data_IF_821346443495
#
_entry.id   IF_821346443495
#
_cell.length_a   1.000
_cell.length_b   1.000
_cell.length_c   1.000
_cell.angle_alpha   90.00
_cell.angle_beta   90.00
_cell.angle_gamma   90.00
#
_symmetry.space_group_name_H-M   'P 1'
#
loop_
_entity.id
_entity.type
_entity.pdbx_description
1 polymer ?
#
# COMPACT_ATOMS: atom_id res chain seq x y z
N UNK A 1 -0.17 -13.35 -0.57
CA UNK A 1 -0.35 -11.62 -0.65
C UNK A 1 -1.64 -10.75 -1.13
N UNK A 2 -2.26 -10.08 0.04
CA UNK A 2 -3.64 -9.73 -0.32
C UNK A 2 -3.84 -9.43 -2.05
N UNK A 3 -5.35 -9.29 -2.36
CA UNK A 3 -5.45 -8.58 -3.57
C UNK A 3 -6.86 -8.38 -2.97
N UNK A 4 -7.57 -7.29 -4.05
CA UNK A 4 -8.87 -6.44 -3.92
C UNK A 4 -9.33 -6.94 -5.53
N UNK A 5 -10.60 -7.17 -6.03
CA UNK A 5 -11.37 -7.30 -7.20
C UNK A 5 -11.78 -5.56 -6.94
N UNK A 6 -11.01 -4.86 -7.89
CA UNK A 6 -12.11 -3.67 -8.16
C UNK A 6 -11.86 -3.36 -9.46
N UNK A 7 -13.12 -2.81 -10.16
CA UNK A 7 -13.49 -2.61 -11.09
C UNK A 7 -13.18 -3.15 -12.29
N UNK A 8 -12.77 -4.63 -12.18
CA UNK A 8 -12.83 -5.51 -12.94
C UNK A 8 -11.31 -6.17 -13.20
N UNK A 9 -10.85 -5.41 -12.16
CA UNK A 9 -9.48 -5.87 -12.25
C UNK A 9 -8.88 -6.34 -10.90
N UNK A 10 -7.59 -7.09 -10.35
CA UNK A 10 -7.30 -7.56 -9.35
C UNK A 10 -5.95 -6.57 -9.08
N UNK A 11 -6.29 -6.00 -7.86
CA UNK A 11 -5.03 -4.89 -7.30
C UNK A 11 -4.72 -5.70 -6.02
N UNK A 12 -3.32 -5.54 -6.37
CA UNK A 12 -2.43 -6.26 -5.03
C UNK A 12 -2.28 -5.14 -4.48
N UNK A 13 -2.13 -5.17 -2.97
CA UNK A 13 -1.95 -4.41 -1.94
C UNK A 13 -1.34 -4.77 -0.46
N UNK A 14 -0.93 -4.03 0.04
CA UNK A 14 -0.17 -4.71 1.67
C UNK A 14 -0.38 -3.76 2.63
N UNK A 15 -0.91 -4.55 3.74
CA UNK A 15 -0.97 -3.42 4.97
C UNK A 15 -0.23 -3.90 6.04
N UNK A 16 0.13 -2.59 6.42
CA UNK A 16 1.31 -2.79 7.50
C UNK A 16 0.83 -1.76 8.66
N UNK A 17 0.89 -2.14 10.14
CA UNK A 17 0.39 -1.30 10.91
C UNK A 17 -0.78 -1.55 11.71
N UNK A 18 -1.21 -0.64 12.97
CA UNK A 18 -2.74 -0.67 13.32
C UNK A 18 -3.18 0.97 13.34
N UNK A 19 -4.50 1.42 13.26
CA UNK A 19 -4.59 2.86 13.97
C UNK A 19 -5.28 3.36 12.92
N UNK A 20 -5.17 4.73 12.86
CA UNK A 20 -5.42 5.61 11.59
C UNK A 20 -5.46 5.26 10.24
N UNK A 21 -6.19 5.01 9.61
CA UNK A 21 -5.94 4.14 8.11
C UNK A 21 -5.76 5.08 7.24
N UNK A 22 -4.08 5.18 6.51
CA UNK A 22 -3.52 6.03 5.83
C UNK A 22 -3.02 4.77 4.54
N UNK A 23 -3.78 5.45 3.12
CA UNK A 23 -3.19 4.95 1.63
C UNK A 23 -2.20 5.37 1.09
N UNK A 24 -1.45 4.69 0.50
CA UNK A 24 -0.26 5.01 0.13
C UNK A 24 -0.26 4.60 -1.92
N UNK A 25 -0.38 5.79 -2.53
CA UNK A 25 -0.25 5.47 -3.83
C UNK A 25 1.30 5.47 -4.58
N UNK A 26 1.46 5.37 -5.22
CA UNK A 26 2.57 5.30 -6.46
C UNK A 26 1.93 6.20 -7.20
N UNK A 27 3.19 6.15 -8.05
CA UNK A 27 2.94 7.21 -8.88
C UNK A 27 2.86 6.53 -10.93
N UNK A 28 2.62 6.81 -11.99
CA UNK A 28 2.30 6.12 -12.92
C UNK A 28 3.87 5.36 -13.30
N UNK A 29 4.14 4.04 -14.04
CA UNK A 29 4.96 2.97 -13.97
C UNK A 29 5.61 3.06 -12.79
N UNK A 30 5.87 3.07 -11.38
CA UNK A 30 6.23 2.14 -10.64
C UNK A 30 5.25 1.15 -9.55
N UNK A 31 5.49 0.66 -8.32
CA UNK A 31 5.17 0.02 -7.84
C UNK A 31 4.94 0.54 -6.44
N UNK A 32 4.42 -0.44 -5.27
CA UNK A 32 4.58 0.01 -3.60
C UNK A 32 5.60 -0.22 -3.35
N UNK A 33 7.07 -0.58 -4.02
CA UNK A 33 8.16 -0.45 -3.75
C UNK A 33 8.48 0.90 -3.02
N UNK A 34 8.39 1.69 -4.15
CA UNK A 34 8.33 3.12 -3.85
C UNK A 34 8.36 3.69 -2.68
N UNK A 35 7.78 3.00 -1.52
CA UNK A 35 7.04 3.46 -0.49
C UNK A 35 7.91 2.56 0.57
N UNK A 36 9.32 1.93 0.50
CA UNK A 36 9.88 1.05 1.25
C UNK A 36 9.98 1.98 2.01
N UNK A 37 10.99 3.02 2.09
CA UNK A 37 11.22 3.80 3.74
C UNK A 37 10.58 4.20 4.10
N UNK A 38 9.17 4.51 3.57
CA UNK A 38 8.06 5.62 4.57
C UNK A 38 7.21 4.05 5.17
N UNK A 39 6.93 3.47 4.33
CA UNK A 39 6.16 1.96 5.23
C UNK A 39 6.50 1.73 6.86
N UNK A 40 7.76 1.76 6.92
CA UNK A 40 8.43 1.45 8.46
C UNK A 40 8.06 2.38 9.74
N UNK A 41 8.55 3.88 9.24
CA UNK A 41 8.36 4.89 10.03
C UNK A 41 6.76 5.27 10.23
N UNK A 42 5.78 4.83 9.07
CA UNK A 42 4.32 5.02 9.31
C UNK A 42 3.44 3.88 9.85
N UNK A 43 4.05 3.17 9.97
CA UNK A 43 3.17 1.66 10.35
C UNK A 43 3.34 1.72 11.40
N UNK A 44 4.50 2.74 12.52
CA UNK A 44 4.64 2.34 13.76
C UNK A 44 4.31 3.70 14.75
N UNK A 45 3.35 4.63 13.98
CA UNK A 45 2.94 5.38 14.85
C UNK A 45 1.20 5.35 15.33
#
# INVERSE_FOLDING_TARGET
MPQAEVNGARLYYEVQGEGIPLVLSHGGWTDTSHWLPNVGPLANR
#
